data_IF_237641198967
#
_entry.id   IF_237641198967
#
_cell.length_a   1.000
_cell.length_b   1.000
_cell.length_c   1.000
_cell.angle_alpha   90.00
_cell.angle_beta   90.00
_cell.angle_gamma   90.00
#
_symmetry.space_group_name_H-M   'P 1'
#
loop_
_entity.id
_entity.type
_entity.pdbx_description
1 polymer ?
#
# COMPACT_ATOMS: atom_id res chain seq x y z
N UNK A 1 23.08 0.06 3.98
CA UNK A 1 24.12 1.05 3.22
C UNK A 1 24.74 1.35 3.96
N UNK A 2 26.27 0.87 3.71
CA UNK A 2 27.87 0.42 4.34
C UNK A 2 28.55 2.00 4.33
N UNK A 3 27.92 2.98 5.26
CA UNK A 3 29.11 4.14 6.00
C UNK A 3 29.97 4.01 6.35
N UNK A 4 30.16 2.73 7.12
CA UNK A 4 31.48 2.62 8.07
C UNK A 4 32.58 2.67 6.84
N UNK A 5 32.17 2.21 5.61
CA UNK A 5 33.32 2.19 4.48
C UNK A 5 34.24 2.83 4.09
N UNK A 6 33.02 4.03 3.61
CA UNK A 6 33.18 5.66 3.15
C UNK A 6 33.65 6.09 4.67
N UNK A 7 33.15 5.71 5.22
CA UNK A 7 34.00 7.04 6.84
C UNK A 7 35.61 6.63 6.87
N UNK A 8 35.92 5.27 6.70
CA UNK A 8 37.41 4.92 6.66
C UNK A 8 38.22 5.51 5.65
N UNK A 9 37.65 5.14 4.65
CA UNK A 9 37.96 5.99 3.46
C UNK A 9 38.90 7.16 3.37
N UNK A 10 37.80 8.34 3.80
CA UNK A 10 38.08 9.39 3.38
C UNK A 10 38.49 10.44 4.69
N UNK A 11 38.55 9.38 6.10
CA UNK A 11 38.79 10.08 7.49
C UNK A 11 40.24 10.51 7.39
N UNK A 12 41.53 10.18 6.99
CA UNK A 12 42.99 10.68 7.01
C UNK A 12 42.90 11.61 6.23
N UNK A 13 42.51 11.62 4.94
CA UNK A 13 42.66 13.01 3.98
C UNK A 13 42.03 14.39 4.51
N UNK A 14 40.92 14.10 5.13
CA UNK A 14 39.98 15.09 5.40
C UNK A 14 41.09 16.15 7.08
N UNK A 15 42.08 15.23 7.30
CA UNK A 15 42.55 15.45 8.44
C UNK A 15 43.79 16.18 7.99
N UNK A 16 44.28 16.07 6.98
CA UNK A 16 45.93 16.77 6.33
C UNK A 16 45.19 17.92 5.06
N UNK A 17 44.04 18.15 5.45
CA UNK A 17 43.17 19.58 4.69
C UNK A 17 43.75 20.74 5.46
N UNK A 18 43.83 21.98 4.73
CA UNK A 18 43.92 22.96 5.28
C UNK A 18 42.47 22.95 6.45
N UNK A 19 42.98 23.86 7.97
CA UNK A 19 41.67 24.20 8.83
C UNK A 19 40.42 24.56 8.03
N UNK A 20 40.71 25.50 6.94
CA UNK A 20 39.55 26.66 6.68
C UNK A 20 38.70 25.03 5.69
N UNK A 21 39.33 24.61 4.91
CA UNK A 21 38.60 23.85 4.08
C UNK A 21 38.41 22.38 5.27
N UNK A 22 38.83 21.89 5.90
CA UNK A 22 38.13 21.31 7.41
C UNK A 22 36.89 21.89 8.09
N UNK A 23 37.12 22.98 7.94
CA UNK A 23 36.15 24.01 9.10
C UNK A 23 34.52 23.99 7.92
N UNK A 24 35.05 24.59 6.55
CA UNK A 24 33.96 24.53 5.80
C UNK A 24 33.25 22.72 5.70
N UNK A 25 34.35 21.67 5.61
CA UNK A 25 33.51 20.04 5.54
C UNK A 25 32.50 20.06 7.15
N UNK A 26 33.09 20.41 7.89
CA UNK A 26 32.45 20.13 9.29
C UNK A 26 31.01 20.93 8.97
N UNK A 27 30.85 22.24 8.71
CA UNK A 27 29.59 22.96 8.40
C UNK A 27 29.03 22.58 7.73
N UNK A 28 29.76 21.92 6.75
CA UNK A 28 28.53 21.13 5.16
C UNK A 28 27.77 19.85 6.22
N UNK A 29 28.65 19.27 6.79
CA UNK A 29 27.77 18.15 7.99
C UNK A 29 27.21 18.26 8.91
N UNK A 30 27.13 19.81 9.68
CA UNK A 30 26.15 20.41 10.56
C UNK A 30 25.01 20.63 9.57
N UNK A 31 25.06 21.24 8.32
CA UNK A 31 23.87 21.89 7.57
C UNK A 31 23.16 20.77 6.97
N UNK A 32 23.81 19.58 6.69
CA UNK A 32 23.34 18.37 6.08
C UNK A 32 22.94 17.46 7.50
N UNK A 33 22.73 17.83 8.20
CA UNK A 33 22.19 17.27 9.89
C UNK A 33 23.11 15.90 9.98
N UNK A 34 24.50 16.17 9.63
CA UNK A 34 25.10 15.20 10.21
C UNK A 34 26.13 15.36 11.34
N UNK A 35 25.42 15.80 12.50
CA UNK A 35 26.04 16.76 13.94
C UNK A 35 26.92 15.85 14.32
N UNK A 36 26.61 14.73 14.94
CA UNK A 36 27.19 13.41 14.98
C UNK A 36 28.43 13.31 14.45
N UNK A 37 28.79 13.61 13.06
CA UNK A 37 29.69 13.01 12.38
C UNK A 37 30.60 14.29 12.42
N UNK A 38 30.37 15.53 12.57
CA UNK A 38 30.78 16.63 12.39
C UNK A 38 31.92 16.39 14.36
N UNK A 39 30.73 16.72 15.24
CA UNK A 39 31.75 16.36 15.92
C UNK A 39 32.70 15.53 16.61
N UNK A 40 32.38 13.89 15.55
CA UNK A 40 33.58 13.19 16.48
C UNK A 40 34.77 13.37 15.45
N UNK A 41 34.39 14.20 14.10
CA UNK A 41 35.64 14.31 13.33
C UNK A 41 36.59 15.71 14.04
N UNK A 42 36.30 16.75 14.70
CA UNK A 42 35.96 18.16 15.11
C UNK A 42 37.18 17.26 16.58
N UNK A 43 36.75 16.22 17.33
CA UNK A 43 37.27 15.51 18.53
C UNK A 43 38.67 15.23 18.22
N UNK A 44 38.82 14.14 17.23
CA UNK A 44 39.95 13.84 16.47
C UNK A 44 40.94 14.82 15.93
N UNK A 45 40.61 15.99 15.36
CA UNK A 45 41.53 17.24 14.86
C UNK A 45 42.03 17.56 16.23
N UNK A 46 41.16 17.64 17.01
CA UNK A 46 41.67 18.40 18.45
C UNK A 46 42.76 17.83 18.91
N UNK A 47 42.70 16.11 18.82
CA UNK A 47 44.14 15.37 19.27
C UNK A 47 45.18 15.56 18.58
N UNK A 48 45.63 15.79 16.63
CA UNK A 48 46.27 16.15 15.50
C UNK A 48 46.86 16.73 15.78
N UNK A 49 46.95 17.90 16.37
CA UNK A 49 47.28 19.41 16.42
C UNK A 49 46.84 20.64 16.91
N UNK A 50 47.13 21.58 15.72
CA UNK A 50 46.75 22.94 15.93
C UNK A 50 45.05 22.71 15.64
N UNK A 51 44.03 23.49 16.70
CA UNK A 51 42.95 23.68 16.81
C UNK A 51 42.28 24.99 16.75
N UNK A 52 42.12 25.26 15.87
CA UNK A 52 41.57 27.43 15.26
C UNK A 52 40.55 27.44 16.38
N UNK A 53 40.56 28.81 16.81
CA UNK A 53 39.86 28.85 17.36
C UNK A 53 38.22 29.13 16.91
N UNK A 54 37.66 29.14 15.68
CA UNK A 54 36.55 28.78 15.11
C UNK A 54 36.37 27.33 14.93
N UNK A 55 37.18 26.33 15.06
CA UNK A 55 37.18 24.87 15.26
C UNK A 55 36.36 24.46 16.81
N UNK A 56 37.37 25.62 17.40
CA UNK A 56 36.98 24.93 19.03
C UNK A 56 35.36 25.84 19.23
N UNK A 57 35.05 26.97 18.58
CA UNK A 57 34.03 26.99 19.08
C UNK A 57 32.66 26.37 18.02
N UNK A 58 33.02 25.84 16.85
CA UNK A 58 31.99 24.85 16.49
C UNK A 58 31.61 23.64 16.91
N UNK A 59 32.64 23.06 17.29
CA UNK A 59 32.85 21.57 18.48
C UNK A 59 32.05 22.38 19.91
N UNK A 60 32.28 23.18 20.54
CA UNK A 60 31.11 23.64 21.72
C UNK A 60 30.29 23.81 20.99
N UNK A 61 29.53 24.54 19.85
CA UNK A 61 28.20 24.68 19.73
C UNK A 61 27.53 23.75 19.67
N UNK A 62 28.20 22.31 19.18
CA UNK A 62 27.72 20.97 18.75
C UNK A 62 27.40 20.50 20.12
N UNK A 63 28.41 20.64 20.78
CA UNK A 63 28.04 20.32 22.40
C UNK A 63 27.25 21.04 23.30
N UNK A 64 27.16 21.86 23.26
CA UNK A 64 26.01 22.80 23.42
C UNK A 64 24.57 22.20 23.09
N UNK A 65 24.15 21.94 21.33
CA UNK A 65 23.21 21.61 20.65
C UNK A 65 22.68 20.17 21.60
N UNK A 66 23.75 19.07 21.71
CA UNK A 66 23.88 18.48 22.27
C UNK A 66 23.26 17.55 23.96
N UNK A 67 23.74 19.25 24.50
CA UNK A 67 23.28 19.32 25.71
C UNK A 67 21.80 19.52 25.74
N UNK A 68 21.15 20.00 24.52
CA UNK A 68 20.09 20.62 24.50
C UNK A 68 18.89 19.63 24.55
N UNK A 69 19.38 18.48 23.52
CA UNK A 69 18.65 17.17 22.91
C UNK A 69 18.92 16.95 24.52
N UNK A 70 19.87 16.54 25.31
CA UNK A 70 19.71 15.52 26.60
C UNK A 70 18.82 16.37 27.54
N UNK A 71 18.63 17.54 27.61
CA UNK A 71 17.86 17.93 28.65
C UNK A 71 15.78 18.25 28.15
N UNK A 72 16.20 18.04 26.59
CA UNK A 72 14.59 17.75 26.27
C UNK A 72 14.42 16.44 26.95
N UNK A 73 14.94 15.27 26.32
CA UNK A 73 14.48 13.83 26.80
C UNK A 73 14.79 13.65 28.02
N UNK A 74 15.42 14.60 29.50
CA UNK A 74 14.99 14.54 30.52
C UNK A 74 13.93 15.23 31.01
N UNK A 75 13.08 16.22 30.03
CA UNK A 75 12.09 16.57 29.84
C UNK A 75 12.04 18.08 30.75
N UNK A 76 13.55 18.44 30.82
CA UNK A 76 14.23 19.49 31.19
C UNK A 76 13.89 20.87 30.03
N UNK A 77 12.92 21.09 29.92
CA UNK A 77 12.64 21.96 28.29
C UNK A 77 13.25 23.23 28.61
N UNK A 78 12.92 23.90 29.48
CA UNK A 78 13.52 25.49 29.97
C UNK A 78 15.19 25.34 29.73
N UNK A 79 15.62 24.23 30.50
CA UNK A 79 17.68 24.53 30.53
C UNK A 79 17.72 24.16 29.01
N UNK A 80 16.81 23.33 27.95
CA UNK A 80 16.92 22.86 26.45
C UNK A 80 16.77 24.18 25.75
N UNK A 81 15.70 24.89 25.96
CA UNK A 81 15.38 25.96 25.23
C UNK A 81 16.85 27.09 25.49
N UNK A 82 17.10 27.52 26.61
CA UNK A 82 18.17 28.45 26.99
C UNK A 82 19.53 28.13 26.66
N UNK A 83 19.77 26.89 26.22
CA UNK A 83 20.85 26.50 25.61
C UNK A 83 20.75 26.44 24.32
N UNK A 84 19.52 26.80 23.66
CA UNK A 84 19.29 26.53 22.18
C UNK A 84 19.19 27.97 21.57
N UNK A 85 18.95 28.92 22.78
CA UNK A 85 18.56 30.56 21.96
C UNK A 85 19.96 30.99 21.65
N UNK A 86 21.29 30.82 21.95
CA UNK A 86 23.00 31.28 21.39
C UNK A 86 23.01 30.60 19.92
N UNK A 87 22.41 29.50 19.74
CA UNK A 87 22.99 28.32 18.88
C UNK A 87 21.87 28.75 17.79
N UNK A 88 20.54 29.32 17.78
CA UNK A 88 19.93 29.38 16.78
C UNK A 88 20.18 31.30 16.54
N UNK A 89 20.62 31.88 16.75
CA UNK A 89 21.05 33.58 16.51
C UNK A 89 22.45 32.87 15.85
N UNK A 90 23.30 32.41 16.03
CA UNK A 90 24.52 31.93 15.30
C UNK A 90 24.22 31.03 14.05
N UNK A 91 23.29 30.49 14.03
CA UNK A 91 23.05 29.36 12.75
C UNK A 91 21.74 28.93 12.95
N UNK A 92 21.00 30.44 12.21
CA UNK A 92 19.44 30.41 11.86
C UNK A 92 19.22 29.75 11.25
N UNK A 93 19.73 29.08 9.89
CA UNK A 93 19.10 28.07 8.91
C UNK A 93 19.78 26.82 8.93
N UNK A 94 20.23 26.30 9.84
CA UNK A 94 20.98 24.96 10.10
C UNK A 94 19.52 24.04 10.03
N UNK A 95 18.87 23.20 9.27
CA UNK A 95 17.78 22.57 9.80
C UNK A 95 17.56 21.78 10.92
N UNK A 96 18.86 21.06 11.33
CA UNK A 96 18.84 20.45 12.53
C UNK A 96 18.71 20.89 13.99
N UNK A 97 18.67 22.29 14.03
CA UNK A 97 18.57 23.33 15.23
C UNK A 97 16.99 24.39 14.46
N UNK A 98 16.54 23.96 13.71
CA UNK A 98 15.50 24.69 13.58
C UNK A 98 14.68 23.57 13.68
N UNK A 99 14.76 22.46 13.94
CA UNK A 99 14.19 21.00 13.77
C UNK A 99 13.35 20.36 14.87
N UNK A 100 14.72 20.49 16.19
CA UNK A 100 14.58 20.74 17.61
C UNK A 100 14.13 21.55 17.75
N UNK A 101 13.92 22.86 17.38
CA UNK A 101 13.15 24.23 18.00
C UNK A 101 11.62 23.73 18.16
N UNK A 102 11.44 23.36 16.71
CA UNK A 102 10.17 23.44 16.26
C UNK A 102 9.63 22.33 17.20
N UNK A 103 10.12 20.69 17.29
CA UNK A 103 9.74 19.90 18.48
C UNK A 103 9.33 19.90 19.71
N UNK A 104 9.92 21.61 19.89
CA UNK A 104 9.64 21.51 21.33
C UNK A 104 8.28 22.83 21.15
N UNK A 105 8.32 23.39 20.41
CA UNK A 105 6.86 24.19 20.42
C UNK A 105 5.95 23.14 20.42
N UNK A 106 6.22 22.66 19.21
CA UNK A 106 5.17 21.49 19.05
C UNK A 106 4.39 20.94 20.08
N UNK A 107 5.44 20.54 20.93
CA UNK A 107 5.18 19.76 22.34
C UNK A 107 4.30 20.52 23.55
N UNK A 108 4.67 22.16 23.30
CA UNK A 108 4.11 22.80 23.96
C UNK A 108 2.66 23.35 23.59
N UNK A 109 2.49 23.19 22.02
CA UNK A 109 1.20 23.49 21.59
C UNK A 109 0.17 22.38 21.88
N UNK A 110 1.12 21.05 21.51
CA UNK A 110 -0.52 19.84 21.63
C UNK A 110 -1.07 20.07 23.53
N UNK A 111 0.30 20.78 24.46
CA UNK A 111 -0.87 21.21 25.39
C UNK A 111 -1.20 22.22 25.74
N UNK A 112 -1.75 23.17 24.94
CA UNK A 112 -2.36 24.27 24.52
C UNK A 112 -2.08 25.33 25.42
N UNK A 113 -0.60 25.53 24.87
CA UNK A 113 0.29 26.40 24.85
C UNK A 113 1.17 26.84 24.33
N UNK A 114 1.40 28.26 23.95
CA UNK A 114 1.82 28.90 22.74
C UNK A 114 1.74 28.27 21.53
N UNK A 115 0.63 28.15 20.93
CA UNK A 115 -0.11 27.64 19.65
C UNK A 115 0.49 28.81 18.74
N UNK A 116 0.52 29.96 19.32
CA UNK A 116 0.62 31.24 18.24
C UNK A 116 2.10 30.78 17.57
N UNK A 117 3.18 31.32 18.80
CA UNK A 117 4.43 31.02 18.83
C UNK A 117 4.97 29.35 17.67
N UNK A 118 4.17 28.74 18.20
CA UNK A 118 4.26 27.12 17.24
C UNK A 118 4.25 27.37 15.96
N UNK A 119 3.25 28.16 15.93
CA UNK A 119 3.04 28.49 14.09
C UNK A 119 3.26 29.55 13.03
N UNK A 120 3.83 30.88 13.35
CA UNK A 120 4.38 31.42 13.14
C UNK A 120 5.99 30.72 12.53
N UNK A 121 6.50 29.96 14.15
CA UNK A 121 7.88 29.21 13.89
C UNK A 121 7.84 28.37 12.41
N UNK A 122 6.93 27.35 12.62
CA UNK A 122 6.62 26.47 11.97
C UNK A 122 6.41 26.92 10.41
N UNK A 123 5.64 28.21 10.16
CA UNK A 123 5.20 29.02 8.86
C UNK A 123 6.84 29.51 8.56
N UNK A 124 7.92 29.91 9.48
CA UNK A 124 8.62 30.39 8.80
C UNK A 124 9.88 29.48 8.55
N UNK A 125 10.03 28.06 9.30
CA UNK A 125 10.92 27.03 8.91
C UNK A 125 9.92 26.34 7.75
N UNK A 126 8.87 26.51 7.48
CA UNK A 126 8.12 25.99 5.75
C UNK A 126 8.62 27.20 4.84
N UNK A 127 8.92 28.35 5.14
CA UNK A 127 9.27 29.45 4.07
C UNK A 127 11.20 29.21 3.49
N UNK A 128 11.79 28.71 4.81
CA UNK A 128 13.30 28.22 5.01
C UNK A 128 13.45 26.79 3.65
N UNK A 129 12.52 25.94 4.27
CA UNK A 129 12.49 25.14 3.86
C UNK A 129 10.94 23.93 3.21
N UNK A 130 11.21 24.40 2.66
CA UNK A 130 9.44 24.47 1.67
C UNK A 130 9.39 22.93 1.18
N UNK A 131 10.21 21.95 1.57
CA UNK A 131 9.71 20.49 0.66
C UNK A 131 10.22 19.12 2.06
N UNK A 132 10.86 19.88 3.05
CA UNK A 132 10.77 19.22 4.47
C UNK A 132 9.68 18.58 4.85
N UNK A 133 9.37 17.17 4.31
CA UNK A 133 8.40 16.85 5.21
C UNK A 133 7.99 16.89 6.89
N UNK A 134 8.95 17.03 7.54
CA UNK A 134 9.04 17.32 8.96
C UNK A 134 8.53 18.72 9.76
N UNK A 135 8.77 19.20 8.65
CA UNK A 135 8.03 20.98 9.38
C UNK A 135 6.25 20.41 8.59
N UNK A 136 6.37 20.22 7.12
CA UNK A 136 4.96 20.00 6.67
C UNK A 136 4.10 18.92 7.81
N UNK A 137 4.76 18.08 8.60
CA UNK A 137 4.01 17.00 9.65
C UNK A 137 3.65 18.02 10.57
N UNK A 138 4.24 18.70 11.72
CA UNK A 138 3.69 19.74 12.13
C UNK A 138 3.12 20.85 12.07
N UNK A 139 2.97 21.27 10.69
CA UNK A 139 1.77 21.97 9.95
C UNK A 139 0.67 21.29 9.76
N UNK A 140 0.68 19.93 9.56
CA UNK A 140 -0.45 19.17 10.17
C UNK A 140 -1.20 18.70 11.13
N UNK A 141 0.16 19.13 11.81
CA UNK A 141 -0.53 18.43 13.11
C UNK A 141 -1.60 19.96 14.13
N UNK A 142 -0.83 21.22 13.99
CA UNK A 142 -1.29 22.35 14.06
C UNK A 142 -2.75 22.45 13.63
N UNK A 143 -3.08 22.28 12.01
CA UNK A 143 -3.95 22.16 11.82
C UNK A 143 -5.06 21.25 12.10
N UNK A 144 -4.69 19.98 12.24
CA UNK A 144 -5.60 19.07 13.65
C UNK A 144 -5.97 19.57 14.84
N UNK A 145 -4.91 20.23 15.51
CA UNK A 145 -5.72 20.78 16.85
C UNK A 145 -6.52 21.75 16.48
N UNK A 146 -6.50 22.48 15.82
CA UNK A 146 -7.35 23.41 15.31
C UNK A 146 -8.76 23.03 14.55
N UNK A 147 -8.59 21.93 14.48
CA UNK A 147 -9.95 20.75 14.30
C UNK A 147 -10.13 21.03 12.32
N UNK A 148 -9.33 21.64 11.67
CA UNK A 148 -9.45 22.03 10.30
C UNK A 148 -8.64 20.83 9.89
N UNK A 149 -9.61 19.48 10.04
CA UNK A 149 -8.42 18.19 9.94
C UNK A 149 -8.91 17.38 8.28
N UNK A 150 -9.62 18.28 7.29
CA UNK A 150 -9.35 17.91 5.85
C UNK A 150 -8.17 18.65 5.93
N UNK A 151 -8.24 19.76 6.21
CA UNK A 151 -6.67 19.87 5.56
C UNK A 151 -5.24 19.90 5.98
N UNK A 152 -5.60 19.49 7.42
CA UNK A 152 -4.73 18.71 8.07
C UNK A 152 -4.26 17.51 7.49
N UNK A 153 -5.21 16.83 6.84
CA UNK A 153 -4.76 14.98 6.03
C UNK A 153 -4.06 15.64 4.70
N UNK A 154 -4.77 16.75 4.26
CA UNK A 154 -3.97 16.97 2.75
C UNK A 154 -2.43 17.39 2.97
N UNK A 155 -2.12 18.35 3.88
CA UNK A 155 -0.87 18.75 4.53
C UNK A 155 0.18 16.96 4.74
N UNK A 156 -0.58 16.30 5.55
CA UNK A 156 0.04 15.26 6.12
C UNK A 156 0.60 14.04 5.21
N UNK A 157 -0.10 14.01 3.69
CA UNK A 157 -0.62 13.32 3.38
C UNK A 157 1.31 14.00 1.96
N UNK A 158 1.24 15.29 1.84
CA UNK A 158 2.52 16.08 1.02
C UNK A 158 3.47 15.79 2.13
N UNK A 159 3.43 15.66 3.28
CA UNK A 159 4.65 15.51 4.67
C UNK A 159 5.05 14.05 4.35
N UNK A 160 4.32 13.03 4.15
CA UNK A 160 4.72 11.78 3.26
C UNK A 160 5.35 11.47 2.46
N UNK A 161 4.81 12.26 1.84
CA UNK A 161 5.68 12.03 -0.23
C UNK A 161 6.74 12.91 -0.46
N UNK A 162 7.63 13.92 0.74
CA UNK A 162 8.26 14.58 0.74
C UNK A 162 9.36 14.21 1.78
N UNK A 163 9.36 13.14 2.71
CA UNK A 163 10.09 12.99 3.85
C UNK A 163 10.61 11.62 2.94
N UNK A 164 12.03 11.82 3.45
CA UNK A 164 12.79 10.46 2.69
C UNK A 164 13.27 10.05 4.41
N UNK A 165 12.96 10.54 5.61
CA UNK A 165 13.67 10.29 6.62
C UNK A 165 12.53 9.31 7.23
N UNK A 166 13.18 8.03 7.87
CA UNK A 166 12.13 6.79 8.20
C UNK A 166 11.34 7.01 9.59
N UNK A 167 12.21 8.23 10.56
CA UNK A 167 11.82 8.82 12.06
C UNK A 167 10.32 9.62 11.46
N UNK A 168 10.30 10.25 10.80
CA UNK A 168 9.37 11.53 10.51
C UNK A 168 8.07 10.28 10.06
N UNK A 169 8.58 9.21 9.20
CA UNK A 169 7.24 8.16 8.56
C UNK A 169 6.46 8.11 10.08
N UNK A 170 7.49 7.18 10.54
CA UNK A 170 7.29 6.31 11.85
C UNK A 170 6.33 7.59 12.67
N UNK A 171 7.06 8.79 12.94
CA UNK A 171 5.87 9.65 13.54
C UNK A 171 4.51 9.93 13.12
N UNK A 172 4.20 10.03 11.92
CA UNK A 172 3.11 10.08 11.20
C UNK A 172 2.24 9.30 11.25
N UNK A 173 3.00 7.80 11.25
CA UNK A 173 2.35 6.60 11.28
C UNK A 173 1.87 6.49 13.11
N UNK A 174 2.53 6.89 14.25
CA UNK A 174 2.28 6.64 15.75
C UNK A 174 0.68 7.67 15.37
N UNK A 175 0.97 9.12 14.94
CA UNK A 175 -0.14 9.89 15.16
C UNK A 175 -1.33 9.67 14.11
N UNK A 176 -1.15 9.20 13.19
CA UNK A 176 -2.28 8.81 12.30
C UNK A 176 -2.73 7.61 12.74
N UNK A 177 -2.31 6.64 12.82
CA UNK A 177 -2.84 5.09 13.38
C UNK A 177 -4.20 5.38 14.28
N UNK A 178 -4.39 5.72 15.29
CA UNK A 178 -5.58 5.58 15.74
C UNK A 178 -6.57 6.39 15.56
N UNK A 179 -6.28 6.90 14.32
CA UNK A 179 -7.39 7.79 13.64
C UNK A 179 -7.67 6.84 12.16
N UNK A 180 -7.08 6.69 12.17
CA UNK A 180 -7.05 5.59 11.07
C UNK A 180 -8.27 4.43 10.86
N UNK A 181 -8.25 3.82 11.94
CA UNK A 181 -9.30 2.92 13.03
C UNK A 181 -10.86 3.87 12.84
N UNK A 182 -10.96 4.84 13.35
CA UNK A 182 -11.75 5.37 13.44
C UNK A 182 -12.77 5.67 11.71
N UNK A 183 -11.61 6.58 10.96
CA UNK A 183 -12.12 6.35 9.72
C UNK A 183 -12.72 5.25 9.14
N UNK A 184 -11.95 3.94 9.46
CA UNK A 184 -12.70 2.70 8.63
C UNK A 184 -13.57 3.01 9.28
N UNK A 185 -13.92 2.71 10.42
CA UNK A 185 -15.99 2.93 11.07
C UNK A 185 -17.11 3.69 9.83
N UNK A 186 -16.20 5.00 9.86
CA UNK A 186 -16.96 6.25 9.26
C UNK A 186 -17.08 5.93 7.93
N UNK A 187 -16.26 4.70 7.17
CA UNK A 187 -16.25 4.10 5.58
C UNK A 187 -17.02 3.00 5.53
N UNK A 188 -16.88 2.48 6.79
CA UNK A 188 -18.46 1.44 6.88
C UNK A 188 -19.67 1.95 7.04
N UNK A 189 -19.91 2.81 7.81
CA UNK A 189 -21.11 3.70 7.98
C UNK A 189 -21.33 4.15 6.47
N UNK A 190 -20.55 4.63 6.11
CA UNK A 190 -21.08 5.03 4.50
C UNK A 190 -21.82 4.35 3.00
N UNK A 191 -20.50 2.90 3.53
CA UNK A 191 -20.98 2.23 2.43
C UNK A 191 -22.43 1.02 2.92
N UNK A 192 -22.43 1.26 4.19
CA UNK A 192 -23.98 0.54 4.97
C UNK A 192 -24.94 1.52 4.54
N UNK A 193 -24.94 2.63 4.39
CA UNK A 193 -25.50 4.07 3.61
C UNK A 193 -25.63 4.14 2.77
N UNK A 194 -24.86 3.71 1.62
CA UNK A 194 -24.88 4.08 0.31
C UNK A 194 -24.35 4.79 -0.58
N UNK A 195 -23.65 5.68 0.42
CA UNK A 195 -22.70 6.59 0.03
C UNK A 195 -21.37 6.56 -0.34
N UNK A 196 -21.26 5.10 -1.62
CA UNK A 196 -20.02 4.64 -2.04
C UNK A 196 -18.69 5.54 -2.45
N UNK A 197 -19.30 6.35 -2.98
CA UNK A 197 -17.97 7.71 -3.64
C UNK A 197 -17.56 9.06 -2.38
N UNK A 198 -18.20 8.90 -1.67
CA UNK A 198 -17.80 9.51 -0.25
C UNK A 198 -16.93 8.36 0.34
N UNK A 199 -17.03 7.24 0.55
CA UNK A 199 -16.12 5.89 1.19
C UNK A 199 -14.99 6.26 0.51
N UNK A 200 -15.23 5.93 -0.72
CA UNK A 200 -13.85 5.98 -1.92
C UNK A 200 -13.07 7.46 -1.79
N UNK A 201 -13.39 8.69 -1.60
CA UNK A 201 -13.05 9.56 -1.48
C UNK A 201 -12.29 9.87 -0.22
N UNK A 202 -12.67 9.01 1.10
CA UNK A 202 -12.22 9.38 2.58
C UNK A 202 -11.20 8.25 2.52
N UNK A 203 -11.25 7.09 1.66
CA UNK A 203 -10.28 5.56 1.59
C UNK A 203 -9.18 5.79 1.06
N UNK A 204 -9.53 6.96 0.04
CA UNK A 204 -7.90 7.19 -1.21
C UNK A 204 -7.28 7.87 -0.57
N UNK A 205 -7.69 9.04 0.10
CA UNK A 205 -7.10 9.91 0.68
C UNK A 205 -6.07 9.02 2.24
N UNK A 206 -6.32 8.23 2.94
CA UNK A 206 -6.31 7.42 3.97
C UNK A 206 -5.36 6.54 3.13
N UNK A 207 -5.28 5.64 2.24
CA UNK A 207 -4.31 5.29 1.72
C UNK A 207 -3.20 6.15 1.50
N UNK A 208 -2.98 7.17 0.83
CA UNK A 208 -1.95 7.86 0.73
C UNK A 208 -1.26 8.08 2.15
N UNK A 209 -2.12 8.52 3.01
CA UNK A 209 -1.43 8.22 4.59
C UNK A 209 -0.86 7.30 4.87
N UNK A 210 -1.59 6.13 4.84
CA UNK A 210 -1.55 4.73 5.59
C UNK A 210 -1.57 3.53 4.62
N UNK A 211 -0.46 3.54 3.55
CA UNK A 211 -0.88 2.09 2.59
C UNK A 211 -0.15 1.03 3.39
N UNK A 212 0.65 1.22 4.47
CA UNK A 212 0.87 -0.16 5.25
C UNK A 212 -0.19 -0.95 6.53
N UNK A 213 -1.07 0.43 6.69
CA UNK A 213 -2.37 -0.04 7.27
C UNK A 213 -3.08 -1.05 7.04
N UNK A 214 -2.92 -2.12 7.73
CA UNK A 214 -3.72 -3.52 6.48
C UNK A 214 -5.48 -3.38 6.61
N UNK A 215 -6.05 -2.48 8.12
CA UNK A 215 -7.57 -1.92 7.60
C UNK A 215 -7.47 -1.10 7.22
N UNK A 216 -6.86 0.41 7.08
CA UNK A 216 -7.08 1.06 5.13
C UNK A 216 -6.99 0.50 4.26
N UNK A 217 -6.08 -0.34 3.79
CA UNK A 217 -5.97 -1.10 2.76
C UNK A 217 -7.15 -2.20 2.32
N UNK A 218 -7.25 -2.65 3.21
CA UNK A 218 -9.08 -3.61 3.34
C UNK A 218 -10.10 -2.83 2.75
N UNK A 219 -10.22 -1.68 3.54
CA UNK A 219 -11.67 -0.99 3.14
C UNK A 219 -10.85 0.52 2.16
N UNK A 220 -10.16 0.42 1.43
CA UNK A 220 -9.72 1.16 0.76
C UNK A 220 -9.97 0.08 -0.73
N UNK A 221 -9.76 -0.67 -1.11
CA UNK A 221 -10.20 -1.60 -2.21
C UNK A 221 -11.56 -2.08 -2.29
N UNK A 222 -12.18 -2.40 -0.63
CA UNK A 222 -13.46 -2.77 -0.88
C UNK A 222 -14.29 -1.57 -1.38
N UNK A 223 -14.17 -0.20 -1.12
CA UNK A 223 -14.46 0.79 -1.47
C UNK A 223 -14.75 1.60 -3.27
N UNK A 224 -13.24 0.89 -3.42
CA UNK A 224 -13.42 1.08 -4.74
C UNK A 224 -14.00 -0.12 -5.60
N UNK A 225 -14.02 -1.47 -5.21
CA UNK A 225 -15.18 -2.35 -5.32
C UNK A 225 -16.27 -1.98 -5.40
N UNK A 226 -16.92 -0.81 -4.39
CA UNK A 226 -18.36 -0.45 -4.44
C UNK A 226 -18.75 0.59 -5.36
N UNK A 227 -17.68 1.32 -5.62
CA UNK A 227 -18.05 2.42 -6.49
C UNK A 227 -17.52 2.11 -7.81
N UNK A 228 -17.03 0.74 -8.54
CA UNK A 228 -16.40 0.52 -9.92
C UNK A 228 -18.56 0.29 -10.94
N UNK A 229 -18.28 0.93 -11.55
CA UNK A 229 -19.39 1.38 -12.16
C UNK A 229 -19.11 0.35 -13.99
N UNK A 230 -18.06 0.46 -14.31
CA UNK A 230 -17.96 -0.51 -15.62
C UNK A 230 -16.93 -1.82 -15.74
N UNK A 231 -17.57 -3.14 -16.08
CA UNK A 231 -17.21 -4.29 -16.03
C UNK A 231 -15.29 -3.90 -15.72
N UNK A 232 -14.55 -3.01 -17.08
CA UNK A 232 -13.53 -3.21 -16.84
C UNK A 232 -12.55 -2.63 -16.08
N UNK A 233 -13.45 -1.72 -14.61
CA UNK A 233 -12.79 -0.89 -14.03
C UNK A 233 -12.46 -2.14 -12.80
N UNK A 234 -13.51 -3.13 -12.67
CA UNK A 234 -13.47 -4.29 -11.80
C UNK A 234 -12.71 -5.25 -12.10
N UNK A 235 -12.28 -5.39 -13.36
CA UNK A 235 -11.59 -6.71 -14.09
C UNK A 235 -10.02 -6.19 -13.22
N UNK A 236 -9.68 -4.84 -13.96
CA UNK A 236 -8.69 -4.36 -13.61
C UNK A 236 -8.17 -4.22 -11.74
N UNK A 237 -9.07 -4.01 -11.26
CA UNK A 237 -9.43 -3.59 -9.68
C UNK A 237 -8.81 -5.42 -9.29
N UNK A 238 -9.21 -6.55 -9.57
CA UNK A 238 -9.31 -7.79 -9.44
C UNK A 238 -7.91 -8.35 -9.84
N UNK A 239 -7.56 -7.95 -11.30
CA UNK A 239 -5.94 -7.96 -11.57
C UNK A 239 -4.60 -7.72 -10.47
N UNK A 240 -5.68 -6.16 -10.22
CA UNK A 240 -4.35 -5.02 -9.00
C UNK A 240 -3.92 -6.15 -7.55
N UNK A 241 -5.60 -6.41 -7.29
CA UNK A 241 -5.50 -7.38 -5.54
C UNK A 241 -4.82 -8.70 -6.21
N UNK A 242 -4.86 -9.53 -6.84
CA UNK A 242 -4.69 -10.89 -7.44
C UNK A 242 -2.87 -10.23 -7.42
N UNK A 243 -2.58 -9.74 -8.06
CA UNK A 243 -1.34 -9.25 -8.40
C UNK A 243 0.05 -8.85 -6.81
N UNK A 244 -1.04 -8.33 -5.79
CA UNK A 244 -0.29 -7.84 -4.95
C UNK A 244 -0.30 -9.63 -3.60
N UNK A 245 -1.56 -9.75 -4.19
CA UNK A 245 -1.12 -11.46 -3.31
C UNK A 245 -0.47 -12.20 -3.73
N UNK A 246 -0.11 -12.46 -4.59
CA UNK A 246 0.97 -12.97 -5.13
C UNK A 246 2.43 -12.40 -4.95
N UNK A 247 2.43 -11.09 -5.06
CA UNK A 247 3.59 -10.70 -4.27
C UNK A 247 3.73 -11.03 -2.82
N UNK A 248 2.70 -10.75 -2.19
CA UNK A 248 2.83 -10.93 -0.30
C UNK A 248 3.00 -12.76 -0.49
N UNK A 249 2.64 -13.09 -1.24
CA UNK A 249 3.03 -15.08 -0.49
C UNK A 249 4.46 -15.16 -1.45
N UNK A 250 5.06 -14.25 -2.31
CA UNK A 250 6.55 -14.51 -2.26
C UNK A 250 7.60 -13.81 -1.57
N UNK A 251 6.72 -13.07 -0.90
CA UNK A 251 7.77 -12.17 0.41
C UNK A 251 7.98 -12.82 1.65
N UNK A 252 6.32 -13.17 2.03
CA UNK A 252 6.13 -14.45 3.06
C UNK A 252 4.91 -15.53 3.27
N UNK A 253 6.11 -16.78 2.43
CA UNK A 253 5.21 -18.59 2.32
C UNK A 253 4.80 -18.90 3.19
N UNK A 254 4.51 -18.26 4.34
CA UNK A 254 4.26 -19.35 5.92
C UNK A 254 3.00 -18.72 6.71
N UNK A 255 2.45 -17.12 6.32
CA UNK A 255 1.15 -16.85 7.62
C UNK A 255 0.97 -15.85 6.83
N UNK A 256 -0.30 -15.83 6.13
CA UNK A 256 -0.84 -14.73 5.35
C UNK A 256 -2.47 -14.32 6.00
N UNK A 257 -1.43 -13.01 7.03
CA UNK A 257 -3.34 -12.25 7.49
C UNK A 257 -3.21 -11.02 6.78
N UNK A 258 -2.24 -11.04 5.80
CA UNK A 258 -2.16 -9.78 4.68
C UNK A 258 -2.83 -10.52 3.55
N UNK A 259 -2.78 -11.46 3.29
CA UNK A 259 -3.78 -11.95 2.20
C UNK A 259 -5.36 -11.55 2.66
N UNK A 260 -5.71 -11.81 3.78
CA UNK A 260 -7.15 -11.46 4.08
C UNK A 260 -7.72 -10.34 4.18
N UNK A 261 -6.88 -9.21 4.51
CA UNK A 261 -7.38 -8.05 3.75
C UNK A 261 -8.22 -7.78 2.52
N UNK A 262 -7.95 -8.34 1.47
CA UNK A 262 -8.20 -8.72 0.01
C UNK A 262 -9.18 -9.12 0.19
N UNK A 263 -9.51 -10.33 1.05
CA UNK A 263 -11.06 -11.13 0.66
C UNK A 263 -12.44 -10.51 0.67
N UNK A 264 -12.79 -9.21 1.59
CA UNK A 264 -13.76 -9.04 1.52
C UNK A 264 -14.13 -7.61 -0.14
N UNK A 265 -12.62 -7.19 -0.74
CA UNK A 265 -12.97 -6.59 -2.02
C UNK A 265 -12.72 -7.38 -2.83
N UNK A 266 -12.28 -8.26 -3.26
CA UNK A 266 -12.26 -9.64 -4.14
C UNK A 266 -13.93 -10.34 -4.07
N UNK A 267 -14.59 -10.62 -2.99
CA UNK A 267 -15.92 -11.11 -2.67
C UNK A 267 -16.81 -10.00 -3.49
N UNK A 268 -16.21 -8.45 -3.09
CA UNK A 268 -17.28 -7.77 -4.02
C UNK A 268 -17.13 -7.41 -5.23
N UNK A 269 -15.95 -7.48 -5.21
CA UNK A 269 -15.33 -6.96 -7.41
C UNK A 269 -16.37 -8.69 -7.94
N UNK A 270 -16.41 -10.08 -7.38
CA UNK A 270 -16.94 -10.62 -8.38
C UNK A 270 -18.57 -10.50 -7.57
N UNK A 271 -19.28 -9.94 -7.00
CA UNK A 271 -20.13 -9.78 -7.24
C UNK A 271 -20.70 -8.92 -7.91
N UNK A 272 -19.76 -8.00 -8.54
CA UNK A 272 -20.15 -6.88 -9.42
C UNK A 272 -19.76 -7.19 -10.78
N UNK A 273 -19.42 -8.27 -11.00
CA UNK A 273 -19.03 -9.13 -11.92
C UNK A 273 -20.64 -10.02 -12.43
N UNK A 274 -21.24 -9.87 -11.63
CA UNK A 274 -22.22 -10.83 -11.64
C UNK A 274 -22.55 -12.07 -10.82
N UNK A 275 -21.59 -12.23 -10.49
CA UNK A 275 -21.00 -13.85 -9.46
C UNK A 275 -22.15 -13.75 -7.97
N UNK A 276 -23.17 -14.43 -8.10
CA UNK A 276 -23.96 -14.60 -6.41
C UNK A 276 -23.14 -14.39 -5.54
N UNK A 277 -23.75 -13.86 -3.99
CA UNK A 277 -23.16 -13.59 -3.12
C UNK A 277 -21.89 -14.88 -2.58
N UNK A 278 -22.81 -15.99 -2.58
CA UNK A 278 -22.28 -17.76 -2.30
C UNK A 278 -21.21 -18.07 -2.72
N UNK A 279 -21.64 -17.69 -4.44
CA UNK A 279 -20.20 -18.27 -5.36
C UNK A 279 -19.11 -17.18 -5.44
N UNK A 280 -18.99 -15.44 -5.20
CA UNK A 280 -18.25 -14.98 -5.14
C UNK A 280 -17.10 -14.93 -3.94
N UNK A 281 -18.02 -15.35 -2.66
CA UNK A 281 -17.08 -16.00 -1.78
C UNK A 281 -16.22 -17.37 -1.82
N UNK A 282 -16.76 -18.17 -2.37
CA UNK A 282 -16.31 -19.34 -2.73
C UNK A 282 -15.04 -19.28 -3.79
N UNK A 283 -15.20 -18.24 -5.02
CA UNK A 283 -14.23 -17.78 -6.18
C UNK A 283 -12.79 -17.04 -5.35
N UNK A 284 -13.22 -16.38 -4.30
CA UNK A 284 -12.37 -15.89 -3.12
C UNK A 284 -11.75 -16.57 -2.73
N UNK A 285 -12.35 -17.48 -1.76
CA UNK A 285 -11.73 -18.84 -0.88
C UNK A 285 -10.75 -19.27 -1.87
N UNK A 286 -11.31 -19.76 -2.76
CA UNK A 286 -10.21 -20.67 -3.57
C UNK A 286 -8.56 -19.89 -4.45
N UNK A 287 -9.27 -18.26 -4.13
CA UNK A 287 -7.51 -17.36 -4.63
C UNK A 287 -6.62 -17.85 -3.56
N UNK A 288 -7.19 -17.70 -2.21
CA UNK A 288 -6.74 -17.58 -0.68
C UNK A 288 -5.68 -19.17 -0.27
N UNK A 289 -6.93 -20.27 -0.70
CA UNK A 289 -6.47 -21.68 -1.05
C UNK A 289 -5.70 -22.04 -1.97
N UNK A 290 -4.65 -21.75 -1.87
CA UNK A 290 -3.60 -22.69 -3.62
C UNK A 290 -3.31 -24.18 -3.57
N UNK A 291 -4.24 -24.92 -3.07
CA UNK A 291 -4.26 -25.96 -2.72
C UNK A 291 -5.61 -27.00 -3.44
N UNK A 292 -4.36 -27.72 -4.08
CA UNK A 292 -5.56 -28.66 -4.86
C UNK A 292 -6.90 -29.31 -4.81
N UNK A 293 -6.32 -29.32 -2.43
CA UNK A 293 -7.61 -30.00 -1.55
C UNK A 293 -9.12 -29.30 -1.72
N UNK A 294 -9.01 -27.92 -1.58
CA UNK A 294 -9.92 -27.30 -1.73
C UNK A 294 -10.86 -27.36 -3.23
N UNK A 295 -10.23 -27.98 -4.23
CA UNK A 295 -11.10 -28.61 -5.26
C UNK A 295 -11.70 -29.56 -5.39
N UNK A 296 -11.13 -30.64 -4.33
CA UNK A 296 -12.18 -31.76 -4.04
C UNK A 296 -13.11 -31.39 -2.92
N UNK A 297 -12.83 -30.91 -2.17
CA UNK A 297 -13.53 -30.54 -1.24
C UNK A 297 -15.12 -29.48 -2.03
N UNK A 298 -14.63 -28.77 -2.69
CA UNK A 298 -15.68 -27.90 -3.75
C UNK A 298 -16.56 -29.00 -4.44
N UNK A 299 -15.77 -30.03 -5.28
CA UNK A 299 -16.70 -31.16 -5.97
C UNK A 299 -17.09 -32.16 -5.07
N UNK A 300 -16.89 -32.14 -3.88
CA UNK A 300 -17.67 -33.02 -3.05
C UNK A 300 -19.17 -32.11 -1.96
N UNK A 301 -18.76 -30.51 -2.43
CA UNK A 301 -20.29 -30.38 -2.10
C UNK A 301 -21.16 -29.49 -2.85
N UNK A 302 -20.51 -30.11 -4.64
CA UNK A 302 -21.55 -29.88 -5.55
C UNK A 302 -22.13 -30.82 -6.00
N UNK A 303 -21.85 -32.01 -5.10
CA UNK A 303 -22.53 -33.42 -5.19
C UNK A 303 -23.46 -33.51 -3.94
N UNK A 304 -23.67 -32.50 -2.80
CA UNK A 304 -24.54 -32.65 -2.11
C UNK A 304 -25.98 -31.78 -2.53
N UNK A 305 -26.69 -32.83 -2.35
CA UNK A 305 -28.03 -32.71 -2.62
C UNK A 305 -28.98 -31.83 -2.04
N UNK A 306 -28.19 -31.16 -1.06
CA UNK A 306 -29.05 -29.63 -0.71
C UNK A 306 -28.58 -28.44 -0.81
N UNK A 307 -27.67 -28.69 -2.56
CA UNK A 307 -27.73 -27.47 -2.52
C UNK A 307 -28.67 -27.43 -4.01
N UNK A 308 -28.78 -26.24 -4.54
CA UNK A 308 -29.89 -26.08 -5.38
C UNK A 308 -29.45 -26.14 -7.28
N UNK A 309 -29.65 -27.03 -7.59
CA UNK A 309 -29.11 -26.96 -9.31
C UNK A 309 -28.79 -25.67 -9.75
N UNK A 310 -29.28 -24.98 -9.53
CA UNK A 310 -28.38 -23.76 -10.23
C UNK A 310 -27.05 -23.30 -9.29
N UNK A 311 -26.99 -23.46 -8.37
CA UNK A 311 -25.68 -23.13 -7.51
C UNK A 311 -24.52 -24.18 -7.77
N UNK A 312 -25.15 -25.51 -7.62
CA UNK A 312 -24.31 -26.68 -8.03
C UNK A 312 -23.72 -26.19 -9.31
N UNK A 313 -24.27 -26.26 -10.84
CA UNK A 313 -23.93 -25.28 -11.40
C UNK A 313 -22.81 -24.57 -11.57
N UNK A 314 -22.83 -23.25 -11.04
CA UNK A 314 -21.94 -22.18 -10.70
C UNK A 314 -20.71 -22.84 -10.22
N UNK A 315 -20.88 -24.27 -8.88
CA UNK A 315 -19.79 -24.26 -8.44
C UNK A 315 -18.77 -25.55 -9.07
N UNK A 316 -19.62 -25.73 -9.84
CA UNK A 316 -18.79 -26.66 -11.11
C UNK A 316 -18.09 -25.74 -12.50
N UNK A 317 -19.17 -24.83 -13.04
CA UNK A 317 -18.36 -23.90 -13.18
C UNK A 317 -17.24 -22.88 -12.78
N UNK A 318 -16.95 -22.87 -11.49
CA UNK A 318 -15.89 -22.18 -11.03
C UNK A 318 -14.20 -23.14 -10.46
N UNK A 319 -15.05 -24.40 -10.49
CA UNK A 319 -13.93 -25.17 -10.37
C UNK A 319 -13.38 -25.95 -12.04
N UNK A 320 -14.64 -25.81 -12.75
CA UNK A 320 -13.56 -25.71 -14.07
C UNK A 320 -12.61 -24.42 -14.90
N UNK A 321 -13.47 -23.58 -14.09
CA UNK A 321 -12.64 -21.88 -13.89
C UNK A 321 -11.42 -22.19 -13.30
N UNK A 322 -10.93 -22.46 -12.37
CA UNK A 322 -9.19 -22.81 -11.68
C UNK A 322 -8.44 -23.95 -12.05
N UNK A 323 -9.51 -24.93 -12.62
CA UNK A 323 -8.72 -26.21 -13.32
C UNK A 323 -8.15 -25.81 -14.60
N UNK A 324 -8.74 -25.06 -15.67
CA UNK A 324 -8.04 -24.21 -16.33
C UNK A 324 -7.08 -23.11 -16.15
N UNK A 325 -7.04 -22.45 -15.31
CA UNK A 325 -6.02 -21.64 -14.67
C UNK A 325 -4.48 -22.15 -14.44
N UNK A 326 -4.79 -23.73 -14.08
CA UNK A 326 -3.75 -24.29 -13.21
C UNK A 326 -3.15 -25.11 -15.38
N UNK A 327 -3.60 -25.18 -16.04
CA UNK A 327 -3.54 -25.48 -17.86
C UNK A 327 -4.13 -27.45 -17.41
N UNK A 328 -5.02 -27.43 -17.04
CA UNK A 328 -6.20 -28.72 -16.38
C UNK A 328 -7.07 -28.66 -17.74
N UNK A 329 -6.68 -28.27 -19.05
CA UNK A 329 -7.69 -28.31 -20.07
C UNK A 329 -8.65 -29.03 -19.61
N UNK A 330 -8.55 -30.67 -20.24
CA UNK A 330 -9.49 -31.84 -19.78
C UNK A 330 -10.13 -31.83 -18.68
N UNK A 331 -9.71 -31.81 -17.56
CA UNK A 331 -10.36 -31.68 -16.31
C UNK A 331 -11.25 -30.47 -15.98
N UNK A 332 -10.98 -29.35 -16.49
CA UNK A 332 -11.63 -28.07 -16.95
C UNK A 332 -12.92 -28.39 -17.72
N UNK A 333 -12.80 -29.18 -18.37
CA UNK A 333 -13.80 -29.17 -19.54
C UNK A 333 -14.81 -29.97 -18.93
N UNK A 334 -14.82 -30.75 -18.52
CA UNK A 334 -15.38 -32.03 -17.45
C UNK A 334 -16.05 -30.86 -16.33
N UNK A 335 -15.74 -30.39 -15.54
CA UNK A 335 -16.32 -29.82 -15.07
C UNK A 335 -17.64 -28.96 -15.39
N UNK A 336 -16.81 -27.90 -16.66
CA UNK A 336 -18.03 -27.29 -17.41
C UNK A 336 -19.51 -28.26 -17.97
N UNK A 337 -19.36 -29.38 -18.57
CA UNK A 337 -20.19 -30.18 -19.05
C UNK A 337 -21.12 -30.45 -17.93
N UNK A 338 -20.08 -30.53 -16.77
CA UNK A 338 -21.21 -30.87 -15.01
C UNK A 338 -21.98 -30.13 -15.02
N UNK A 339 -21.65 -28.50 -15.08
CA UNK A 339 -22.51 -27.02 -14.94
C UNK A 339 -23.66 -27.30 -15.46
N UNK A 340 -23.13 -27.68 -16.78
CA UNK A 340 -24.56 -27.38 -18.14
C UNK A 340 -25.76 -28.81 -17.51
N UNK A 341 -25.25 -29.86 -17.49
CA UNK A 341 -26.14 -30.99 -16.76
C UNK A 341 -26.99 -30.51 -16.01
N UNK A 342 -26.67 -29.72 -14.84
CA UNK A 342 -27.49 -29.48 -13.54
C UNK A 342 -28.23 -28.32 -13.95
N UNK A 343 -28.56 -27.59 -15.22
CA UNK A 343 -29.67 -26.99 -15.87
C UNK A 343 -29.31 -25.42 -15.10
N UNK A 344 -27.74 -25.20 -15.36
CA UNK A 344 -27.26 -23.71 -14.99
C UNK A 344 -28.04 -22.70 -15.65
N UNK A 345 -28.35 -21.33 -14.75
CA UNK A 345 -28.90 -19.97 -15.38
C UNK A 345 -28.50 -19.62 -16.87
N UNK A 346 -29.40 -18.80 -17.48
CA UNK A 346 -28.53 -18.37 -18.85
C UNK A 346 -27.38 -17.50 -18.40
N UNK A 347 -27.25 -17.80 -17.59
CA UNK A 347 -25.86 -16.50 -17.37
C UNK A 347 -24.54 -18.04 -17.25
N UNK A 348 -24.55 -18.70 -16.97
CA UNK A 348 -23.91 -19.59 -16.77
C UNK A 348 -23.65 -20.58 -18.24
N UNK A 349 -24.14 -20.79 -18.56
CA UNK A 349 -24.62 -21.36 -20.46
C UNK A 349 -24.49 -20.11 -21.47
N UNK A 350 -24.00 -18.64 -21.22
CA UNK A 350 -23.38 -17.97 -22.13
C UNK A 350 -22.15 -17.61 -21.48
N UNK A 351 -21.58 -17.77 -20.20
CA UNK A 351 -20.19 -17.92 -20.06
C UNK A 351 -19.37 -19.34 -20.24
N UNK A 352 -19.98 -20.44 -20.51
CA UNK A 352 -19.92 -21.98 -20.62
C UNK A 352 -19.19 -21.29 -22.48
N UNK A 353 -20.12 -21.20 -23.23
CA UNK A 353 -20.23 -20.78 -24.48
C UNK A 353 -19.19 -19.69 -24.81
N UNK A 354 -18.99 -18.49 -23.85
CA UNK A 354 -17.69 -17.98 -24.16
C UNK A 354 -16.45 -18.42 -24.00
N UNK A 355 -16.41 -18.90 -22.92
CA UNK A 355 -14.95 -20.28 -22.80
C UNK A 355 -15.17 -20.99 -23.84
N UNK A 356 -15.95 -22.03 -24.44
CA UNK A 356 -15.59 -23.02 -25.15
C UNK A 356 -15.34 -21.99 -26.33
N UNK A 357 -16.18 -21.10 -26.75
CA UNK A 357 -15.19 -20.06 -28.07
C UNK A 357 -13.93 -19.82 -28.17
N UNK A 358 -13.98 -19.07 -26.72
CA UNK A 358 -12.50 -18.69 -26.74
C UNK A 358 -11.56 -19.26 -26.35
N UNK A 359 -11.43 -20.31 -25.34
CA UNK A 359 -10.72 -20.71 -24.72
C UNK A 359 -10.08 -21.94 -24.56
N UNK A 360 -11.29 -23.48 -25.53
CA UNK A 360 -11.24 -24.76 -25.64
C UNK A 360 -11.18 -24.60 -27.01
N UNK A 361 -11.07 -23.35 -28.04
CA UNK A 361 -10.61 -23.37 -29.08
C UNK A 361 -9.07 -22.92 -29.49
N UNK A 362 -8.41 -23.62 -30.05
CA UNK A 362 -6.87 -22.72 -30.15
C UNK A 362 -7.05 -21.77 -30.78
N UNK A 363 -5.77 -20.68 -30.58
CA UNK A 363 -6.07 -19.12 -30.95
C UNK A 363 -6.26 -19.22 -32.43
N UNK A 364 -5.35 -19.95 -33.06
CA UNK A 364 -5.11 -19.66 -34.68
C UNK A 364 -6.43 -20.61 -35.20
N UNK A 365 -7.44 -21.39 -34.60
CA UNK A 365 -8.38 -21.56 -35.25
C UNK A 365 -9.98 -21.29 -34.95
N UNK A 366 -9.27 -20.08 -34.11
CA UNK A 366 -10.13 -19.04 -33.34
C UNK A 366 -11.19 -18.27 -34.85
N UNK A 367 -9.67 -17.60 -35.71
CA UNK A 367 -9.89 -16.74 -36.91
C UNK A 367 -10.64 -17.77 -37.67
N UNK A 368 -10.54 -18.73 -37.95
CA UNK A 368 -10.97 -20.23 -38.44
C UNK A 368 -12.59 -20.15 -38.62
N UNK A 369 -12.84 -20.25 -37.29
CA UNK A 369 -14.29 -20.61 -36.96
C UNK A 369 -15.07 -19.12 -36.70
N UNK A 370 -14.26 -17.87 -37.04
CA UNK A 370 -15.20 -16.85 -37.95
C UNK A 370 -15.09 -16.28 -39.17
N UNK A 371 -13.97 -17.36 -39.68
CA UNK A 371 -13.69 -17.24 -41.30
C UNK A 371 -14.42 -17.68 -42.00
N UNK A 372 -14.24 -19.21 -41.58
CA UNK A 372 -14.88 -20.74 -42.31
C UNK A 372 -15.92 -21.69 -41.63
N UNK A 373 -17.21 -21.94 -41.81
CA UNK A 373 -17.95 -22.24 -40.96
C UNK A 373 -17.83 -23.67 -40.88
N UNK A 374 -16.87 -24.33 -42.21
CA UNK A 374 -16.65 -25.51 -42.24
C UNK A 374 -15.84 -26.10 -41.46
N UNK A 375 -14.29 -25.49 -41.03
CA UNK A 375 -13.67 -25.71 -39.84
C UNK A 375 -14.18 -25.68 -38.26
N UNK A 376 -15.07 -25.13 -38.43
CA UNK A 376 -15.78 -25.05 -37.29
C UNK A 376 -16.81 -26.37 -36.53
N UNK A 377 -17.63 -26.34 -37.86
CA UNK A 377 -18.06 -27.67 -37.95
C UNK A 377 -17.34 -28.98 -37.59
N UNK A 378 -15.77 -29.17 -38.45
CA UNK A 378 -15.45 -30.65 -37.61
C UNK A 378 -15.04 -30.52 -36.71
N UNK A 379 -14.43 -29.32 -36.21
CA UNK A 379 -13.63 -29.23 -34.60
C UNK A 379 -15.08 -29.64 -33.35
N UNK A 380 -16.17 -29.17 -33.72
CA UNK A 380 -17.15 -29.39 -32.96
C UNK A 380 -17.81 -30.64 -33.15
N UNK A 381 -17.86 -31.37 -34.77
CA UNK A 381 -17.91 -32.67 -34.73
C UNK A 381 -17.07 -33.92 -33.84
N UNK A 382 -15.55 -33.28 -33.74
CA UNK A 382 -14.49 -34.27 -33.01
C UNK A 382 -15.03 -34.27 -31.57
N UNK A 383 -15.89 -32.79 -30.99
CA UNK A 383 -16.19 -33.16 -29.57
C UNK A 383 -17.32 -33.72 -29.27
N UNK A 384 -18.17 -33.37 -30.28
CA UNK A 384 -19.66 -34.27 -30.37
C UNK A 384 -18.93 -35.96 -30.55
N UNK A 385 -17.98 -36.19 -31.05
CA UNK A 385 -18.04 -37.73 -31.08
C UNK A 385 -17.29 -38.26 -30.15
N UNK A 386 -16.55 -37.09 -28.98
CA UNK A 386 -16.33 -37.79 -27.92
C UNK A 386 -16.62 -37.29 -26.44
N UNK A 387 -17.65 -36.42 -27.27
CA UNK A 387 -19.35 -36.02 -26.08
C UNK A 387 -19.78 -35.84 -26.28
N UNK A 388 -20.57 -36.56 -27.20
CA UNK A 388 -21.91 -36.67 -28.18
C UNK A 388 -23.48 -37.12 -27.74
N UNK A 389 -22.78 -37.92 -26.58
CA UNK A 389 -24.48 -38.54 -25.93
C UNK A 389 -24.70 -37.22 -25.20
N UNK A 390 -24.40 -36.01 -24.83
CA UNK A 390 -25.01 -34.97 -23.76
C UNK A 390 -25.69 -34.21 -24.97
N UNK A 391 -27.07 -33.88 -24.49
CA UNK A 391 -27.72 -33.39 -25.52
C UNK A 391 -27.56 -31.62 -24.81
N UNK A 392 -27.10 -31.08 -23.53
CA UNK A 392 -26.54 -29.81 -23.40
C UNK A 392 -25.47 -29.26 -24.36
N UNK A 393 -24.69 -30.09 -24.91
CA UNK A 393 -23.49 -30.21 -26.17
C UNK A 393 -24.17 -30.09 -27.05
N UNK A 394 -24.69 -30.83 -27.58
CA UNK A 394 -25.67 -30.74 -28.79
C UNK A 394 -26.11 -29.24 -29.00
N UNK A 395 -26.83 -28.61 -28.32
CA UNK A 395 -28.11 -27.85 -27.75
C UNK A 395 -26.45 -26.44 -27.59
N UNK A 396 -25.27 -26.46 -26.84
CA UNK A 396 -24.08 -25.35 -27.27
C UNK A 396 -23.86 -25.26 -28.23
N UNK A 397 -23.64 -26.05 -29.37
CA UNK A 397 -22.93 -26.30 -30.12
C UNK A 397 -23.53 -25.64 -31.83
N UNK A 398 -24.92 -25.85 -31.76
CA UNK A 398 -26.03 -25.30 -32.29
C UNK A 398 -26.21 -23.45 -32.18
N UNK A 399 -25.96 -23.11 -30.74
CA UNK A 399 -26.16 -22.22 -30.08
C UNK A 399 -24.95 -21.21 -30.53
N UNK A 400 -23.47 -22.07 -30.78
CA UNK A 400 -22.00 -21.55 -31.48
C UNK A 400 -22.40 -21.46 -33.37
N UNK A 401 -22.78 -22.10 -34.13
CA UNK A 401 -23.41 -22.32 -35.27
C UNK A 401 -24.23 -21.15 -35.63
#
# INVERSE_FOLDING_TARGET
EDFGGIYAFYHPVLLEVSDVTFYAAMLTLVYTERIGKAWRMLVVKEQTGTFPSELAQLKSDIELFRRAVCDYEFKRYQEAEDTMVPLMERYPEVPGFVKFKSRFLMERARNGIDMVEAELYIDEALRLFPEDGYFLKYQGELLWIKGKCADALEVFADAREKTNNGITQLELDKFLNPYGRETVKTCQQLLDVGQKDGAMKLMALWYRLLPENPSVREYYYLARASVAKKRSEVEELIREILKRIDAERAESPGENNDIQIYKRALTKAWERLGYPGELARVRTDLVYTSEADDLEWLAERAKDGQIRKEKRAQVYKVIGDVRRKQGQTEAAFQNYLEALRQNGSGFVRTELSRIFLTDLYEGSKRAAVYAKAGDASEFLNQWLGKYGSIEEIQQLVKECL
#
